data_IF_919284075078
#
_entry.id   IF_919284075078
#
_cell.length_a   1.000
_cell.length_b   1.000
_cell.length_c   1.000
_cell.angle_alpha   90.00
_cell.angle_beta   90.00
_cell.angle_gamma   90.00
#
_symmetry.space_group_name_H-M   'P 1'
#
loop_
_entity.id
_entity.type
_entity.pdbx_description
1 polymer ?
#
# COMPACT_ATOMS: atom_id res chain seq x y z
N UNK A 1 -3.76 -22.17 26.81
CA UNK A 1 -4.46 -21.83 28.01
C UNK A 1 -5.73 -21.11 27.49
N UNK A 2 -7.36 -20.96 28.07
CA UNK A 2 -8.22 -20.31 27.80
C UNK A 2 -8.15 -18.86 27.92
N UNK A 3 -8.76 -18.01 27.45
CA UNK A 3 -8.52 -16.28 27.69
C UNK A 3 -8.61 -15.74 29.12
N UNK A 4 -9.96 -16.66 29.81
CA UNK A 4 -10.81 -16.23 30.89
C UNK A 4 -9.41 -16.82 31.66
N UNK A 5 -8.78 -17.75 31.85
CA UNK A 5 -7.50 -17.83 32.59
C UNK A 5 -6.19 -16.69 32.59
N UNK A 6 -5.75 -16.45 31.39
CA UNK A 6 -4.88 -15.16 31.19
C UNK A 6 -5.40 -14.57 31.38
N UNK A 7 -6.79 -13.19 31.77
CA UNK A 7 -7.28 -12.29 32.26
C UNK A 7 -7.29 -12.23 33.55
N UNK A 8 -7.30 -13.74 34.43
CA UNK A 8 -7.10 -13.51 35.91
C UNK A 8 -5.94 -13.61 36.36
N UNK A 9 -4.66 -13.94 35.68
CA UNK A 9 -3.39 -13.80 36.05
C UNK A 9 -3.15 -12.21 36.25
N UNK A 10 -1.33 -11.97 37.56
CA UNK A 10 -1.26 -10.40 37.21
C UNK A 10 -1.19 -10.27 36.14
N UNK A 11 -0.75 -9.16 35.81
CA UNK A 11 -0.88 -8.15 34.71
C UNK A 11 0.82 -8.37 34.22
N UNK A 12 1.79 -8.76 34.63
CA UNK A 12 2.74 -9.07 34.06
C UNK A 12 2.87 -10.64 33.24
N UNK A 13 2.04 -11.45 34.19
CA UNK A 13 2.08 -12.49 33.70
C UNK A 13 0.69 -12.72 32.62
N UNK A 14 -0.08 -11.70 32.32
CA UNK A 14 -1.29 -11.81 31.75
C UNK A 14 -0.49 -11.12 30.20
N UNK A 15 0.29 -10.28 30.52
CA UNK A 15 0.79 -9.82 29.03
C UNK A 15 1.77 -10.69 28.47
N UNK A 16 2.67 -11.20 29.52
CA UNK A 16 3.72 -12.36 28.81
C UNK A 16 2.40 -13.51 28.11
N UNK A 17 1.63 -14.24 28.74
CA UNK A 17 1.07 -14.89 27.91
C UNK A 17 0.52 -14.67 26.32
N UNK A 18 0.14 -12.86 26.37
CA UNK A 18 -1.05 -12.81 25.26
C UNK A 18 -0.03 -12.28 24.52
N UNK A 19 1.54 -12.25 24.43
CA UNK A 19 2.48 -11.85 24.10
C UNK A 19 3.12 -12.78 23.09
N UNK A 20 2.78 -14.61 23.27
CA UNK A 20 3.34 -15.44 22.75
C UNK A 20 2.34 -15.46 21.24
N UNK A 21 2.67 -15.09 20.42
CA UNK A 21 1.79 -15.35 18.79
C UNK A 21 2.73 -17.01 18.55
N UNK A 22 1.33 -17.52 18.04
CA UNK A 22 1.22 -18.98 17.74
C UNK A 22 2.07 -19.09 16.18
N UNK A 23 1.59 -17.82 15.50
CA UNK A 23 1.61 -17.85 14.35
C UNK A 23 2.51 -16.39 13.75
N UNK A 24 3.80 -16.48 13.50
CA UNK A 24 4.07 -15.03 13.89
C UNK A 24 4.71 -14.92 12.29
N UNK A 25 4.44 -13.80 11.69
CA UNK A 25 4.69 -13.10 10.70
C UNK A 25 6.09 -12.57 10.60
N UNK A 26 7.11 -12.47 9.31
CA UNK A 26 7.89 -11.50 9.30
C UNK A 26 8.23 -10.24 10.07
N UNK A 27 9.39 -10.26 10.79
CA UNK A 27 9.47 -9.02 11.72
C UNK A 27 9.83 -7.36 10.90
N UNK A 28 9.08 -6.55 10.52
CA UNK A 28 9.22 -5.62 10.32
C UNK A 28 10.35 -4.72 10.59
N UNK A 29 10.52 -4.68 11.88
CA UNK A 29 12.08 -3.85 12.57
C UNK A 29 13.32 -4.36 11.66
N UNK A 30 13.67 -5.61 11.64
CA UNK A 30 14.66 -6.55 11.55
C UNK A 30 15.22 -6.76 10.21
N UNK A 31 14.03 -7.40 9.09
CA UNK A 31 14.61 -6.69 8.05
C UNK A 31 13.45 -6.61 6.59
N UNK A 32 12.07 -6.79 6.83
CA UNK A 32 11.65 -5.36 6.45
C UNK A 32 11.22 -4.16 5.77
N UNK A 33 11.51 -4.01 6.87
CA UNK A 33 12.31 -1.94 7.18
C UNK A 33 13.38 -1.77 6.44
N UNK A 34 14.74 -2.59 6.27
CA UNK A 34 15.30 -2.56 5.62
C UNK A 34 15.15 -2.31 4.07
N UNK A 35 14.87 -3.77 3.88
CA UNK A 35 14.41 -3.75 2.66
C UNK A 35 13.37 -2.71 1.56
N UNK A 36 12.03 -2.15 2.29
CA UNK A 36 11.57 -1.11 2.00
C UNK A 36 12.02 0.26 2.17
N UNK A 37 12.65 0.05 2.88
CA UNK A 37 13.39 1.70 3.28
C UNK A 37 14.49 1.74 2.76
N UNK A 38 14.86 2.52 1.14
CA UNK A 38 15.96 2.76 0.28
C UNK A 38 17.17 3.72 1.48
N UNK A 39 16.58 4.75 1.91
CA UNK A 39 17.50 4.57 3.17
C UNK A 39 18.37 3.64 4.26
N UNK A 40 17.95 2.74 4.13
CA UNK A 40 18.48 1.47 5.16
C UNK A 40 18.89 0.53 3.82
N UNK A 41 18.98 0.60 2.77
CA UNK A 41 19.49 -0.23 1.90
C UNK A 41 21.01 -0.51 1.75
N UNK A 42 21.52 -1.72 1.86
CA UNK A 42 22.84 -2.23 1.75
C UNK A 42 24.16 -1.07 1.27
N UNK A 43 23.72 -0.01 -0.02
CA UNK A 43 24.44 0.70 -0.75
C UNK A 43 24.52 1.75 -0.01
N UNK A 44 23.95 2.37 0.67
CA UNK A 44 24.12 3.07 1.83
C UNK A 44 24.58 3.36 3.25
N UNK A 45 24.79 2.05 3.30
CA UNK A 45 26.03 1.09 4.56
C UNK A 45 27.38 1.94 3.93
N UNK A 46 28.26 3.07 5.06
CA UNK A 46 29.66 3.54 4.61
C UNK A 46 30.14 2.28 4.64
N UNK A 47 29.80 1.57 5.61
CA UNK A 47 31.01 0.28 6.06
C UNK A 47 31.57 -0.70 5.05
N UNK A 48 29.96 -1.23 4.24
CA UNK A 48 30.10 -2.29 3.37
C UNK A 48 30.60 -1.81 1.98
N UNK A 49 30.18 0.25 1.66
CA UNK A 49 30.67 0.98 0.39
C UNK A 49 31.32 1.98 1.09
N UNK A 50 32.58 1.95 1.58
CA UNK A 50 33.56 3.33 2.06
C UNK A 50 33.15 4.43 1.17
N UNK A 51 33.49 5.53 1.58
CA UNK A 51 33.66 6.73 0.78
C UNK A 51 35.67 6.71 0.45
N UNK A 52 36.09 7.28 -0.47
CA UNK A 52 37.76 7.16 -0.89
C UNK A 52 38.11 7.69 -0.40
N UNK A 53 39.50 7.73 0.17
CA UNK A 53 40.31 8.67 1.31
C UNK A 53 41.23 8.78 -0.25
N UNK A 54 41.72 9.86 -0.47
CA UNK A 54 42.91 10.74 -1.04
C UNK A 54 43.57 11.79 -0.45
N UNK A 55 44.64 12.00 -0.83
CA UNK A 55 45.71 12.94 0.02
C UNK A 55 45.19 14.13 0.09
N UNK A 56 44.08 14.26 -1.10
CA UNK A 56 43.33 15.49 -0.57
C UNK A 56 42.21 15.59 -0.33
N UNK A 57 41.73 14.69 0.73
CA UNK A 57 41.12 14.30 1.76
C UNK A 57 39.77 12.77 1.22
N UNK A 58 38.28 13.60 1.86
CA UNK A 58 37.54 12.00 1.88
C UNK A 58 36.80 12.56 0.36
N UNK A 59 36.76 11.37 -0.53
CA UNK A 59 36.22 11.67 -1.46
C UNK A 59 34.82 10.67 -1.28
N UNK A 60 33.48 11.60 -1.50
CA UNK A 60 32.05 10.33 -1.51
C UNK A 60 32.10 9.58 -2.80
N UNK A 61 31.41 8.27 -2.41
CA UNK A 61 31.19 7.61 -3.97
C UNK A 61 30.00 7.70 -3.67
N UNK A 62 29.45 7.53 -5.55
CA UNK A 62 28.34 7.62 -5.86
C UNK A 62 26.89 6.56 -5.30
N UNK A 63 25.97 6.65 -4.47
CA UNK A 63 24.93 6.06 -3.68
C UNK A 63 23.70 6.49 -4.72
N UNK A 64 23.67 5.42 -5.35
CA UNK A 64 21.77 5.35 -6.12
C UNK A 64 20.85 4.07 -5.47
N UNK A 65 20.09 4.92 -4.37
CA UNK A 65 19.14 3.95 -3.43
C UNK A 65 17.65 3.96 -4.04
N UNK A 66 17.24 2.61 -4.89
CA UNK A 66 15.83 2.56 -5.30
C UNK A 66 14.47 2.14 -4.56
N UNK A 67 13.67 2.79 -4.79
CA UNK A 67 12.42 2.76 -3.73
C UNK A 67 11.41 1.83 -4.55
N UNK A 68 11.74 0.75 -5.57
CA UNK A 68 11.21 -0.32 -5.90
C UNK A 68 9.87 -1.07 -5.24
N UNK A 69 10.35 -1.37 -4.09
CA UNK A 69 9.56 -2.09 -3.38
C UNK A 69 8.49 -1.40 -2.63
N UNK A 70 8.80 -0.02 -2.30
CA UNK A 70 7.92 0.75 -2.00
C UNK A 70 6.60 1.25 -2.93
N UNK A 71 7.33 1.00 -4.11
CA UNK A 71 6.46 1.26 -5.48
C UNK A 71 5.87 0.27 -5.86
N UNK A 72 6.40 -1.00 -5.85
CA UNK A 72 5.62 -2.36 -5.83
C UNK A 72 4.47 -2.75 -4.92
N UNK A 73 4.89 -2.07 -3.63
CA UNK A 73 3.64 -1.98 -2.54
C UNK A 73 2.47 -1.47 -2.85
N UNK A 74 2.48 0.21 -3.53
CA UNK A 74 1.64 0.85 -4.03
C UNK A 74 1.04 0.60 -4.89
N UNK A 75 1.72 0.36 -6.12
CA UNK A 75 0.99 0.05 -7.53
C UNK A 75 -0.25 -1.40 -7.04
N UNK A 76 0.58 -2.49 -5.99
CA UNK A 76 -0.27 -3.21 -5.30
C UNK A 76 -1.76 -3.06 -4.71
N UNK A 77 -1.53 -2.06 -3.89
CA UNK A 77 -2.58 -1.34 -3.44
C UNK A 77 -2.97 -0.45 -4.32
N UNK A 78 -2.68 0.14 -5.35
CA UNK A 78 -3.71 0.65 -6.16
C UNK A 78 -4.22 -0.26 -7.02
N UNK A 79 -3.78 -1.59 -7.91
CA UNK A 79 -4.74 -2.17 -8.01
C UNK A 79 -5.69 -2.75 -7.56
N UNK A 80 -5.80 -3.18 -6.10
CA UNK A 80 -6.65 -4.04 -5.11
C UNK A 80 -8.11 -2.78 -5.08
N UNK A 81 -7.27 -1.97 -4.30
CA UNK A 81 -8.26 -1.36 -3.91
C UNK A 81 -8.22 0.32 -4.58
N UNK A 82 -8.28 0.72 -5.83
CA UNK A 82 -8.32 1.42 -6.51
C UNK A 82 -9.58 1.97 -6.98
N UNK A 83 -10.05 1.25 -7.68
CA UNK A 83 -12.02 0.78 -7.68
C UNK A 83 -12.40 0.68 -5.95
N UNK A 84 -13.13 1.55 -5.33
CA UNK A 84 -13.52 1.01 -4.37
C UNK A 84 -14.05 0.00 -4.36
N UNK A 85 -13.64 -1.10 -2.98
CA UNK A 85 -14.42 -2.66 -2.57
C UNK A 85 -16.02 -1.95 -2.27
N UNK A 86 -16.92 -2.89 -3.35
CA UNK A 86 -18.30 -2.58 -3.25
C UNK A 86 -18.98 -3.50 -2.46
N UNK A 87 -19.63 -2.82 -1.16
CA UNK A 87 -20.60 -4.21 -0.44
C UNK A 87 -22.04 -4.27 -1.02
N UNK A 88 -22.04 -5.30 -1.03
CA UNK A 88 -23.29 -6.02 -2.25
C UNK A 88 -24.47 -6.72 -0.99
N UNK A 89 -25.20 -6.03 -0.91
CA UNK A 89 -26.23 -6.28 0.38
C UNK A 89 -27.95 -6.74 -0.66
N UNK A 90 -28.53 -7.87 0.20
CA UNK A 90 -29.23 -8.37 -0.79
C UNK A 90 -30.46 -8.11 0.58
N UNK A 91 -31.07 -7.29 0.35
CA UNK A 91 -32.49 -6.65 1.44
C UNK A 91 -33.52 -7.66 1.29
N UNK A 92 -34.40 -8.53 1.88
CA UNK A 92 -35.51 -9.06 1.39
C UNK A 92 -37.03 -8.19 2.12
N UNK A 93 -36.75 -7.51 2.64
CA UNK A 93 -37.44 -6.61 3.22
C UNK A 93 -36.95 -4.63 2.92
N UNK A 94 -38.32 -4.03 4.09
CA UNK A 94 -37.72 -2.28 4.01
C UNK A 94 -37.07 -2.22 4.91
N UNK A 95 -37.31 -3.20 5.90
CA UNK A 95 -36.05 -3.06 6.94
C UNK A 95 -34.59 -3.41 6.64
N UNK A 96 -34.62 -4.70 6.29
CA UNK A 96 -33.45 -4.76 5.57
C UNK A 96 -32.30 -3.84 5.10
N UNK A 97 -33.29 -2.94 3.98
CA UNK A 97 -33.22 -1.71 3.22
C UNK A 97 -32.35 -0.73 4.35
N UNK A 98 -33.27 -0.18 5.04
CA UNK A 98 -32.85 0.48 6.10
C UNK A 98 -31.53 0.28 6.38
N UNK A 99 -31.18 -1.11 7.43
CA UNK A 99 -30.39 -1.91 8.24
C UNK A 99 -28.62 -1.80 7.04
N UNK A 100 -29.17 -1.76 5.54
CA UNK A 100 -28.16 -1.84 4.95
C UNK A 100 -27.66 -0.35 4.50
N UNK A 101 -28.89 0.63 4.39
CA UNK A 101 -28.36 1.81 4.42
C UNK A 101 -28.11 2.64 5.56
N UNK A 102 -27.84 2.08 6.21
CA UNK A 102 -27.44 2.84 7.84
C UNK A 102 -25.94 2.06 8.05
N UNK A 103 -25.54 1.40 7.30
CA UNK A 103 -24.15 0.04 7.70
C UNK A 103 -23.67 1.01 6.80
N UNK A 104 -24.05 1.46 5.70
CA UNK A 104 -23.22 2.29 4.27
C UNK A 104 -23.08 3.20 5.31
N UNK A 105 -23.41 4.29 5.85
CA UNK A 105 -23.96 5.52 6.06
C UNK A 105 -22.95 5.67 7.46
N UNK A 106 -22.53 3.98 8.06
CA UNK A 106 -21.20 4.15 8.98
C UNK A 106 -20.02 4.44 8.25
N UNK A 107 -19.87 3.39 7.55
CA UNK A 107 -18.20 3.07 6.68
C UNK A 107 -18.20 4.43 5.83
N UNK A 108 -19.05 5.27 5.10
CA UNK A 108 -18.88 6.79 4.72
C UNK A 108 -18.35 7.62 5.74
N UNK A 109 -18.75 7.36 6.38
CA UNK A 109 -18.66 8.70 7.89
C UNK A 109 -17.32 8.73 8.14
N UNK A 110 -16.88 6.80 8.03
CA UNK A 110 -15.55 6.53 8.49
C UNK A 110 -14.20 7.02 6.98
N UNK A 111 -15.07 7.54 6.21
CA UNK A 111 -14.16 7.89 4.78
C UNK A 111 -13.20 5.97 4.48
N UNK A 112 -14.19 4.99 4.17
CA UNK A 112 -13.71 3.69 4.39
C UNK A 112 -12.81 3.62 2.95
N UNK A 113 -13.18 3.89 1.93
CA UNK A 113 -12.02 4.05 0.81
C UNK A 113 -10.62 4.62 0.77
N UNK A 114 -10.55 5.38 1.65
CA UNK A 114 -9.25 6.34 1.83
C UNK A 114 -8.15 5.23 3.31
N UNK A 115 -9.12 4.70 4.13
CA UNK A 115 -8.75 3.76 5.30
C UNK A 115 -8.29 2.75 4.50
N UNK A 116 -8.90 1.80 3.48
CA UNK A 116 -8.72 0.99 3.09
C UNK A 116 -7.13 0.87 1.93
N UNK A 117 -6.86 2.03 1.44
CA UNK A 117 -5.52 2.71 1.05
C UNK A 117 -4.51 2.70 2.06
N UNK A 118 -4.93 3.13 3.53
CA UNK A 118 -3.79 3.24 4.59
C UNK A 118 -3.67 2.14 5.33
N UNK A 119 -4.49 1.07 5.23
CA UNK A 119 -4.20 0.26 5.74
C UNK A 119 -3.52 -1.30 5.06
N UNK A 120 -4.04 -1.17 3.89
CA UNK A 120 -3.26 -2.15 3.07
C UNK A 120 -1.55 -2.12 2.40
N UNK A 121 -1.51 -0.76 2.48
CA UNK A 121 0.03 -0.52 2.76
C UNK A 121 0.70 -1.42 3.53
N UNK A 122 0.70 -1.43 4.97
CA UNK A 122 1.25 -2.43 5.97
C UNK A 122 0.96 -3.96 5.45
N UNK A 123 -0.93 -4.23 5.41
CA UNK A 123 -0.97 -5.43 4.94
C UNK A 123 0.81 -6.46 4.03
N UNK A 124 0.56 -5.29 2.93
CA UNK A 124 1.23 -5.79 1.74
C UNK A 124 3.01 -5.55 2.59
N UNK A 125 3.41 -4.79 2.53
CA UNK A 125 4.84 -4.15 3.48
C UNK A 125 5.17 -4.83 4.51
N UNK A 126 4.57 -4.59 5.50
CA UNK A 126 4.62 -5.31 6.96
C UNK A 126 3.71 -6.52 7.49
N UNK A 127 3.48 -7.37 6.50
CA UNK A 127 2.70 -8.95 6.37
C UNK A 127 1.57 -8.54 7.69
N UNK A 128 1.42 -7.71 8.00
CA UNK A 128 0.09 -7.73 9.36
C UNK A 128 0.06 -6.36 9.32
N UNK A 129 -1.64 -6.37 9.74
CA UNK A 129 -2.61 -4.74 9.69
C UNK A 129 -3.48 -5.36 10.50
N UNK A 130 -3.97 -4.37 11.63
CA UNK A 130 -5.38 -4.17 12.50
C UNK A 130 -6.09 -3.26 11.99
N UNK A 131 -7.19 -3.04 12.15
CA UNK A 131 -8.67 -1.90 12.44
C UNK A 131 -8.79 -2.27 13.62
N UNK A 132 -9.55 -1.16 14.47
CA UNK A 132 -10.39 -0.55 16.17
C UNK A 132 -11.42 -0.30 15.44
N UNK A 133 -12.08 -0.82 15.78
CA UNK A 133 -13.24 -0.11 15.75
C UNK A 133 -13.86 0.47 17.34
N UNK A 134 -14.44 1.42 17.23
CA UNK A 134 -14.87 1.35 18.65
C UNK A 134 -15.85 2.94 18.63
N UNK A 135 -16.60 3.32 19.85
CA UNK A 135 -17.35 3.75 19.95
C UNK A 135 -17.11 5.13 20.89
N UNK A 136 -17.79 6.42 20.50
CA UNK A 136 -17.45 7.41 21.39
C UNK A 136 -18.64 8.27 21.78
N UNK A 137 -19.21 8.52 22.88
CA UNK A 137 -20.41 9.12 23.24
C UNK A 137 -20.52 10.34 22.54
N UNK A 138 -20.79 11.24 21.69
CA UNK A 138 -21.34 12.01 20.78
C UNK A 138 -22.22 12.24 19.99
N UNK A 139 -23.16 12.89 20.16
CA UNK A 139 -24.37 13.46 19.72
C UNK A 139 -24.21 14.05 18.45
N UNK A 140 -24.53 13.32 17.14
CA UNK A 140 -24.64 13.29 16.00
C UNK A 140 -25.85 12.99 14.87
N UNK A 141 -25.88 13.22 13.30
CA UNK A 141 -26.57 13.10 12.50
C UNK A 141 -26.11 12.59 11.36
N UNK A 142 -24.94 12.37 11.35
CA UNK A 142 -23.78 12.17 10.08
C UNK A 142 -24.49 10.32 9.81
N UNK A 143 -25.52 9.77 10.28
CA UNK A 143 -26.21 8.32 9.86
C UNK A 143 -27.15 8.71 9.44
N UNK A 144 -27.71 7.75 9.12
CA UNK A 144 -29.07 7.78 7.95
C UNK A 144 -30.40 7.73 9.45
N UNK A 145 -30.00 7.53 10.72
CA UNK A 145 -30.79 7.81 11.88
C UNK A 145 -29.63 8.89 12.93
N UNK A 146 -30.60 9.56 13.67
CA UNK A 146 -29.77 10.40 15.12
C UNK A 146 -29.17 9.27 15.91
N UNK A 147 -27.63 9.70 16.05
CA UNK A 147 -27.41 8.48 17.31
C UNK A 147 -26.66 9.46 18.34
N UNK A 148 -26.31 8.81 19.37
CA UNK A 148 -26.12 9.36 20.82
C UNK A 148 -24.58 8.92 20.93
N UNK A 149 -23.94 8.12 19.68
CA UNK A 149 -22.56 7.61 19.83
C UNK A 149 -22.08 7.63 18.39
N UNK A 150 -20.53 7.76 18.29
CA UNK A 150 -19.85 8.14 16.74
C UNK A 150 -19.63 7.02 17.06
N UNK A 151 -19.43 6.36 16.01
CA UNK A 151 -18.40 5.24 15.58
C UNK A 151 -16.81 5.91 14.68
N UNK A 152 -15.97 5.28 15.69
CA UNK A 152 -14.56 5.50 14.61
C UNK A 152 -13.47 4.46 14.58
N UNK A 153 -12.50 4.79 13.86
CA UNK A 153 -11.26 3.56 13.15
C UNK A 153 -10.28 3.65 13.87
N UNK A 154 -9.63 3.03 14.26
CA UNK A 154 -7.91 3.21 14.25
C UNK A 154 -7.18 1.77 14.04
N UNK A 155 -6.63 2.76 13.21
CA UNK A 155 -5.08 1.35 12.44
C UNK A 155 -4.04 1.31 12.95
N UNK A 156 -4.16 -0.27 13.38
CA UNK A 156 -2.66 -0.68 13.88
C UNK A 156 -1.71 -0.91 12.93
N UNK A 157 -0.27 -0.62 13.23
CA UNK A 157 0.60 -1.26 12.57
C UNK A 157 1.86 -1.21 12.38
N UNK A 158 2.66 -2.86 12.31
CA UNK A 158 4.11 -2.44 12.65
C UNK A 158 4.65 -1.16 11.85
N UNK A 159 4.83 -0.69 11.13
CA UNK A 159 5.28 0.56 10.56
C UNK A 159 5.00 1.84 11.47
N UNK A 160 3.88 1.99 12.06
CA UNK A 160 3.43 3.20 12.89
C UNK A 160 4.57 2.54 14.59
N UNK A 161 4.65 1.38 14.56
CA UNK A 161 5.39 1.27 15.75
C UNK A 161 4.31 0.45 16.93
N UNK A 162 3.13 -0.31 16.39
CA UNK A 162 2.61 -1.03 16.86
C UNK A 162 2.98 -2.69 16.93
N UNK A 163 2.98 -3.26 18.00
CA UNK A 163 3.21 -4.45 18.26
C UNK A 163 1.67 -5.32 18.65
N UNK A 164 1.39 -6.00 17.32
CA UNK A 164 0.11 -7.12 16.89
C UNK A 164 0.00 -8.37 17.38
N UNK A 165 -0.74 -9.01 18.71
CA UNK A 165 -0.90 -9.82 19.23
C UNK A 165 -1.84 -10.32 19.05
N UNK A 166 -2.18 -11.29 18.09
CA UNK A 166 -3.53 -11.74 17.91
C UNK A 166 -3.83 -13.23 18.54
N UNK A 167 -4.56 -13.68 19.47
CA UNK A 167 -4.85 -14.93 20.26
C UNK A 167 -5.56 -15.95 19.47
N UNK A 168 -5.38 -17.01 19.23
CA UNK A 168 -5.84 -17.80 18.18
C UNK A 168 -6.54 -19.10 19.12
N UNK A 169 -7.52 -19.65 18.74
CA UNK A 169 -7.53 -21.20 19.64
C UNK A 169 -7.35 -22.30 18.45
N UNK A 170 -7.15 -23.57 18.83
CA UNK A 170 -6.93 -24.38 17.76
C UNK A 170 -7.53 -24.72 16.41
N UNK A 171 -8.69 -24.26 16.19
CA UNK A 171 -9.90 -23.83 15.40
C UNK A 171 -9.51 -22.72 14.24
N UNK A 172 -8.00 -21.72 14.78
CA UNK A 172 -8.24 -20.65 14.06
C UNK A 172 -8.99 -19.48 13.86
N UNK A 173 -9.86 -19.45 15.54
CA UNK A 173 -11.28 -18.39 15.62
C UNK A 173 -10.01 -17.25 16.51
N UNK A 174 -10.14 -16.17 16.53
CA UNK A 174 -9.36 -15.21 17.29
C UNK A 174 -10.28 -15.29 18.43
N UNK A 175 -9.44 -15.49 19.35
CA UNK A 175 -10.23 -15.18 21.15
C UNK A 175 -9.91 -14.37 21.91
N UNK A 176 -9.13 -13.47 21.50
CA UNK A 176 -8.17 -11.98 21.89
C UNK A 176 -7.82 -11.14 20.68
N UNK A 177 -7.48 -10.05 20.72
CA UNK A 177 -6.42 -9.19 20.10
C UNK A 177 -5.81 -8.02 21.12
N UNK A 178 -4.30 -8.53 21.19
CA UNK A 178 -3.43 -7.27 21.81
C UNK A 178 -2.45 -6.46 20.92
N UNK A 179 -2.64 -5.26 21.60
CA UNK A 179 -1.70 -4.58 20.86
C UNK A 179 -0.73 -3.60 21.79
N UNK A 180 0.20 -3.33 21.55
CA UNK A 180 1.75 -3.07 22.62
C UNK A 180 1.91 -1.58 21.85
N UNK A 181 2.31 -0.34 22.62
CA UNK A 181 3.17 0.67 21.90
C UNK A 181 3.01 1.35 22.69
N UNK A 182 4.07 2.43 22.45
CA UNK A 182 4.60 3.49 23.17
C UNK A 182 3.86 5.18 23.10
N UNK A 183 3.33 5.91 24.22
CA UNK A 183 2.64 7.01 24.51
C UNK A 183 3.96 8.07 24.94
N UNK A 184 4.25 9.19 24.74
CA UNK A 184 4.77 10.10 24.95
C UNK A 184 3.74 10.79 25.94
N UNK A 185 4.21 10.84 27.29
CA UNK A 185 3.40 11.55 28.72
C UNK A 185 4.84 12.71 28.82
N UNK A 186 4.64 14.09 28.75
CA UNK A 186 5.79 14.94 28.61
C UNK A 186 7.10 14.54 28.12
N UNK A 187 8.06 14.14 28.87
CA UNK A 187 9.12 14.03 28.52
C UNK A 187 9.77 12.31 28.34
N UNK A 188 8.32 11.67 29.15
CA UNK A 188 9.24 9.91 29.03
C UNK A 188 7.77 9.47 28.18
N UNK A 189 8.75 8.39 27.67
CA UNK A 189 7.93 7.68 27.02
C UNK A 189 7.68 6.40 27.97
N UNK A 190 6.22 5.68 27.48
CA UNK A 190 5.09 5.36 28.57
C UNK A 190 4.75 3.76 27.50
N UNK A 191 4.88 2.77 28.03
CA UNK A 191 4.62 1.21 27.01
C UNK A 191 3.08 1.38 27.96
N UNK A 192 2.18 0.81 26.23
CA UNK A 192 1.22 0.52 26.95
C UNK A 192 0.64 -0.61 26.28
N UNK A 193 -0.38 -1.27 26.89
CA UNK A 193 -0.59 -2.63 26.34
C UNK A 193 -2.34 -2.64 26.33
N UNK A 194 -2.69 -2.86 25.39
CA UNK A 194 -4.42 -2.95 25.69
C UNK A 194 -4.95 -4.35 24.73
N UNK A 195 -5.84 -5.04 25.63
CA UNK A 195 -6.76 -6.27 24.81
C UNK A 195 -7.87 -6.02 24.71
N UNK A 196 -8.81 -6.61 23.66
CA UNK A 196 -9.49 -6.18 23.19
C UNK A 196 -10.47 -7.95 22.92
N UNK A 197 -11.18 -8.78 23.98
CA UNK A 197 -12.02 -9.63 23.49
C UNK A 197 -13.46 -9.44 23.32
N UNK A 198 -14.52 -10.33 23.07
CA UNK A 198 -15.70 -10.18 23.02
C UNK A 198 -16.99 -9.44 24.22
N UNK A 199 -15.26 -10.06 25.06
CA UNK A 199 -16.57 -9.53 26.40
C UNK A 199 -15.90 -8.36 27.48
N UNK A 200 -14.45 -8.14 26.71
CA UNK A 200 -14.12 -7.14 27.92
C UNK A 200 -12.89 -6.48 26.96
N UNK A 201 -12.26 -4.92 27.16
CA UNK A 201 -11.36 -4.42 27.22
C UNK A 201 -10.92 -4.61 27.99
N UNK A 202 -9.07 -4.04 28.31
CA UNK A 202 -8.47 -4.02 29.18
C UNK A 202 -6.94 -3.19 28.59
N UNK A 203 -6.48 -2.40 29.38
CA UNK A 203 -5.40 -1.52 29.34
C UNK A 203 -4.49 -1.32 30.37
N UNK A 204 -3.28 -1.76 30.09
CA UNK A 204 -2.22 -1.49 31.15
C UNK A 204 -1.42 -0.91 30.78
N UNK A 205 -0.48 0.26 31.75
CA UNK A 205 0.00 1.09 31.74
C UNK A 205 1.85 0.59 32.14
N UNK A 206 2.48 0.92 31.52
CA UNK A 206 3.87 0.48 32.27
C UNK A 206 4.46 1.34 33.33
N UNK A 207 4.75 1.26 34.75
CA UNK A 207 5.20 2.07 35.47
C UNK A 207 6.28 1.83 36.07
N UNK A 208 7.04 2.44 37.00
CA UNK A 208 8.35 2.69 37.91
C UNK A 208 7.72 0.90 38.92
N UNK A 209 7.07 0.55 38.91
CA UNK A 209 6.37 -0.74 39.45
C UNK A 209 6.58 -2.11 38.87
N UNK A 210 6.07 -1.38 37.47
CA UNK A 210 5.47 -2.65 36.31
C UNK A 210 4.71 -1.74 35.93
N UNK A 211 3.80 -3.59 35.13
CA UNK A 211 2.63 -3.05 34.55
C UNK A 211 1.20 -2.98 35.70
N UNK A 212 0.59 -1.76 35.10
CA UNK A 212 -0.83 -1.89 36.11
C UNK A 212 -1.77 -1.35 35.25
N UNK A 213 -2.76 -2.45 35.90
CA UNK A 213 -3.94 -1.84 34.64
C UNK A 213 -5.05 -0.76 35.17
N UNK A 214 -4.81 -0.35 33.80
CA UNK A 214 -5.40 1.18 33.92
C UNK A 214 -6.82 1.58 34.04
N UNK A 215 -7.23 0.37 32.61
CA UNK A 215 -9.01 0.38 32.19
C UNK A 215 -9.16 -0.93 32.38
N UNK A 216 -10.61 -1.81 32.88
CA UNK A 216 -11.04 -2.65 32.65
C UNK A 216 -12.13 -2.43 32.05
N UNK A 217 -13.15 -2.18 30.96
CA UNK A 217 -14.10 -2.08 30.98
C UNK A 217 -15.49 -3.70 29.88
N UNK A 218 -16.80 -3.78 30.25
CA UNK A 218 -17.05 -4.90 29.61
C UNK A 218 -17.54 -4.24 28.21
N UNK A 219 -17.40 -5.28 27.48
CA UNK A 219 -17.67 -4.81 25.83
C UNK A 219 -19.39 -4.84 25.69
N UNK A 220 -19.87 -4.04 25.08
CA UNK A 220 -21.52 -4.51 24.88
C UNK A 220 -21.90 -5.04 23.93
N UNK A 221 -20.87 -5.12 22.72
CA UNK A 221 -21.56 -5.20 21.27
C UNK A 221 -21.04 -6.91 20.89
N UNK A 222 -20.41 -7.23 21.79
CA UNK A 222 -20.53 -9.31 21.91
C UNK A 222 -19.11 -9.79 20.90
N UNK A 223 -18.45 -8.89 20.44
CA UNK A 223 -17.74 -8.82 19.32
C UNK A 223 -16.32 -8.42 19.64
N UNK A 224 -15.57 -9.32 18.97
CA UNK A 224 -13.26 -8.67 19.19
C UNK A 224 -13.89 -7.06 18.06
N UNK A 225 -13.58 -6.27 18.52
CA UNK A 225 -13.55 -4.75 17.68
C UNK A 225 -12.58 -4.45 16.73
N UNK A 226 -11.66 -5.64 17.10
CA UNK A 226 -10.48 -5.59 15.85
C UNK A 226 -10.28 -6.63 14.91
N UNK A 227 -10.43 -6.35 13.81
CA UNK A 227 -9.83 -7.00 12.77
C UNK A 227 -8.86 -7.19 12.25
N UNK A 228 -8.09 -8.00 12.31
CA UNK A 228 -6.68 -8.86 12.22
C UNK A 228 -6.30 -9.20 10.17
N UNK A 229 -5.27 -8.84 9.70
CA UNK A 229 -4.99 -9.87 8.89
C UNK A 229 -3.64 -9.97 8.87
N UNK A 230 -3.32 -10.71 8.43
CA UNK A 230 -1.67 -11.30 8.11
C UNK A 230 -1.14 -11.56 6.78
N UNK A 231 0.03 -12.08 6.42
CA UNK A 231 0.46 -12.69 5.42
C UNK A 231 1.90 -13.02 5.74
N UNK A 232 2.08 -14.15 5.27
CA UNK A 232 3.11 -14.93 5.01
C UNK A 232 4.59 -13.78 4.46
N UNK A 233 4.82 -13.54 3.85
CA UNK A 233 5.70 -12.52 3.09
C UNK A 233 4.94 -11.06 2.18
N UNK A 234 5.73 -10.66 2.27
CA UNK A 234 5.90 -8.84 1.43
C UNK A 234 6.07 -9.03 0.06
N UNK A 235 5.12 -8.28 -0.57
CA UNK A 235 4.79 -8.77 -1.52
C UNK A 235 6.04 -8.04 -2.88
N UNK A 236 7.06 -7.72 -1.76
CA UNK A 236 8.45 -7.94 -3.08
C UNK A 236 9.31 -9.14 -2.70
N UNK A 237 9.10 -10.37 -1.59
CA UNK A 237 9.89 -11.71 -1.49
C UNK A 237 10.79 -11.84 -2.96
N UNK A 238 11.57 -12.40 -2.92
CA UNK A 238 12.53 -12.91 -3.41
C UNK A 238 12.79 -11.61 -4.23
N UNK A 239 12.24 -10.66 -4.89
CA UNK A 239 13.00 -9.63 -5.46
C UNK A 239 14.03 -8.81 -4.72
N UNK A 240 14.03 -8.35 -3.79
CA UNK A 240 15.16 -7.62 -3.24
C UNK A 240 16.77 -7.70 -3.88
N UNK A 241 17.18 -8.87 -3.78
CA UNK A 241 18.48 -9.06 -4.48
C UNK A 241 19.00 -8.11 -6.01
N UNK A 242 17.70 -8.36 -6.73
CA UNK A 242 17.67 -7.93 -8.21
C UNK A 242 17.86 -6.42 -8.02
N UNK A 243 16.84 -5.75 -6.63
CA UNK A 243 17.10 -4.13 -6.82
C UNK A 243 18.67 -3.65 -6.04
N UNK A 244 19.11 -4.62 -5.18
CA UNK A 244 20.25 -4.53 -4.20
C UNK A 244 21.71 -4.66 -5.63
N UNK A 245 21.32 -5.53 -6.76
CA UNK A 245 22.21 -5.39 -7.91
C UNK A 245 21.98 -4.42 -8.75
N UNK A 246 20.99 -3.95 -9.05
CA UNK A 246 20.41 -2.46 -9.48
C UNK A 246 21.18 -1.80 -9.23
N UNK A 247 21.05 -1.14 -7.94
CA UNK A 247 21.98 0.07 -7.02
C UNK A 247 23.32 0.15 -7.43
N UNK A 248 23.44 -0.95 -7.19
CA UNK A 248 25.08 -1.62 -7.27
C UNK A 248 25.89 -1.15 -8.46
N UNK A 249 25.13 -1.40 -9.58
CA UNK A 249 25.38 -1.46 -10.90
C UNK A 249 25.28 0.08 -11.77
N UNK A 250 24.29 1.23 -10.86
CA UNK A 250 23.89 2.27 -11.21
C UNK A 250 25.00 3.22 -10.60
N UNK A 251 25.38 2.82 -9.12
CA UNK A 251 26.18 3.55 -7.68
C UNK A 251 27.76 3.32 -8.77
N UNK A 252 28.29 1.88 -9.42
CA UNK A 252 29.36 1.78 -9.93
C UNK A 252 29.72 2.31 -10.82
N UNK A 253 28.42 2.71 -11.94
CA UNK A 253 28.39 3.31 -13.06
C UNK A 253 28.34 4.89 -12.46
N UNK A 254 28.03 5.56 -12.27
CA UNK A 254 28.04 6.87 -11.23
C UNK A 254 29.53 7.79 -11.09
N UNK A 255 30.02 6.23 -10.32
CA UNK A 255 31.70 6.34 -9.52
C UNK A 255 32.40 6.68 -10.92
N UNK A 256 32.41 5.76 -12.26
CA UNK A 256 33.07 6.01 -13.53
C UNK A 256 32.61 7.20 -13.66
N UNK A 257 31.82 7.30 -14.11
CA UNK A 257 31.63 8.73 -14.80
C UNK A 257 32.00 9.66 -14.23
N UNK A 258 32.44 9.97 -12.91
CA UNK A 258 32.65 11.09 -11.97
C UNK A 258 34.31 11.11 -12.04
N UNK A 259 35.10 9.81 -11.90
CA UNK A 259 36.42 9.82 -12.57
C UNK A 259 36.47 9.84 -13.75
N UNK A 260 36.23 9.72 -14.40
CA UNK A 260 36.62 9.51 -15.99
C UNK A 260 35.43 10.51 -16.88
N UNK A 261 34.75 11.52 -16.58
CA UNK A 261 34.27 12.55 -17.41
C UNK A 261 34.88 13.53 -17.51
N UNK A 262 36.73 14.07 -17.05
CA UNK A 262 37.31 14.63 -17.54
C UNK A 262 38.14 13.76 -18.69
N UNK A 263 38.37 14.07 -20.11
CA UNK A 263 39.30 13.58 -20.98
C UNK A 263 40.53 14.19 -20.35
N UNK A 264 41.69 12.92 -20.38
CA UNK A 264 43.10 13.02 -20.47
C UNK A 264 43.88 13.44 -21.52
N UNK A 265 44.34 14.45 -21.31
CA UNK A 265 45.24 14.90 -22.08
C UNK A 265 46.36 14.24 -22.15
N UNK A 266 46.73 13.53 -23.86
CA UNK A 266 48.19 12.49 -23.58
C UNK A 266 48.85 13.23 -24.71
N UNK A 267 49.99 13.40 -24.24
CA UNK A 267 51.21 14.07 -25.35
C UNK A 267 52.11 12.96 -26.33
N UNK A 268 52.15 12.71 -26.85
CA UNK A 268 53.25 11.80 -27.32
C UNK A 268 54.06 12.49 -28.26
N UNK A 269 55.34 12.46 -27.65
CA UNK A 269 56.26 13.47 -28.28
C UNK A 269 58.03 12.32 -28.00
N UNK A 270 58.72 12.23 -29.30
CA UNK A 270 60.08 12.00 -28.94
C UNK A 270 61.11 12.44 -27.88
N UNK A 271 60.75 13.43 -27.79
CA UNK A 271 61.87 14.17 -26.59
C UNK A 271 61.22 14.70 -25.61
N UNK A 272 61.36 14.42 -23.95
CA UNK A 272 60.79 14.69 -22.71
C UNK A 272 60.68 16.33 -22.67
N UNK A 273 59.00 16.25 -22.46
CA UNK A 273 58.49 17.48 -22.27
C UNK A 273 58.18 18.33 -20.89
N UNK A 274 59.30 18.98 -20.61
CA UNK A 274 58.91 19.74 -19.04
C UNK A 274 57.70 20.30 -19.19
N UNK A 275 56.85 19.90 -18.38
CA UNK A 275 55.25 20.07 -17.77
C UNK A 275 55.74 21.59 -16.82
N UNK A 276 55.05 22.43 -17.10
CA UNK A 276 55.56 23.14 -16.20
C UNK A 276 55.24 23.26 -14.83
N UNK A 277 55.70 22.39 -13.35
CA UNK A 277 54.98 22.99 -12.56
C UNK A 277 54.61 23.95 -11.89
N UNK A 278 54.28 25.25 -12.27
CA UNK A 278 53.76 25.98 -11.26
C UNK A 278 52.46 26.13 -10.71
N UNK A 279 52.87 26.00 -9.64
CA UNK A 279 51.49 25.72 -8.46
C UNK A 279 50.59 27.01 -8.82
N UNK A 280 49.71 27.15 -9.53
CA UNK A 280 48.41 27.88 -9.24
C UNK A 280 46.80 27.29 -8.99
N UNK A 281 46.59 27.77 -7.83
CA UNK A 281 45.22 27.27 -7.58
C UNK A 281 43.86 27.39 -8.45
N UNK A 282 44.71 27.79 -9.83
CA UNK A 282 43.48 28.44 -10.67
C UNK A 282 43.16 27.12 -11.69
N UNK A 283 42.18 25.97 -11.63
CA UNK A 283 41.60 25.12 -12.12
C UNK A 283 41.27 25.45 -13.69
N UNK A 284 41.56 26.26 -14.47
CA UNK A 284 41.58 25.98 -15.64
C UNK A 284 42.72 26.20 -16.37
N UNK A 285 42.93 25.27 -16.54
CA UNK A 285 44.04 25.44 -18.03
C UNK A 285 44.32 26.58 -18.97
N UNK A 286 44.22 27.57 -18.56
CA UNK A 286 44.54 28.79 -20.26
C UNK A 286 45.79 29.01 -20.53
N UNK A 287 46.16 28.24 -21.69
CA UNK A 287 47.80 28.17 -21.99
C UNK A 287 47.81 27.63 -23.63
N UNK A 288 48.43 28.17 -24.30
CA UNK A 288 48.88 27.83 -25.48
C UNK A 288 50.51 27.07 -25.50
N UNK A 289 50.04 25.66 -25.37
CA UNK A 289 51.38 24.98 -25.99
C UNK A 289 52.10 24.89 -27.34
N UNK A 290 53.61 24.96 -26.84
CA UNK A 290 54.21 24.98 -28.18
C UNK A 290 54.77 23.86 -27.84
N UNK A 291 54.61 22.82 -28.88
CA UNK A 291 55.23 21.04 -28.56
C UNK A 291 55.98 21.00 -29.97
N UNK A 292 57.67 20.18 -29.39
CA UNK A 292 58.69 19.67 -30.43
C UNK A 292 57.81 19.51 -31.89
N UNK A 293 58.47 20.10 -33.08
CA UNK A 293 57.69 18.55 -34.26
C UNK A 293 57.67 17.82 -34.39
N UNK A 294 56.72 16.81 -34.41
CA UNK A 294 56.37 16.12 -34.29
C UNK A 294 55.65 15.31 -33.68
N UNK A 295 55.22 15.71 -31.98
CA UNK A 295 54.22 15.63 -31.33
C UNK A 295 53.10 15.77 -31.67
N UNK A 296 52.14 14.36 -31.04
CA UNK A 296 50.78 13.97 -31.48
C UNK A 296 50.21 14.61 -30.14
N UNK A 297 49.17 15.52 -29.89
CA UNK A 297 48.41 15.63 -29.02
C UNK A 297 46.65 14.99 -28.87
N UNK A 298 46.28 14.05 -28.20
CA UNK A 298 45.37 13.51 -28.34
C UNK A 298 44.67 13.02 -26.81
N UNK A 299 43.15 13.64 -26.77
CA UNK A 299 42.35 13.35 -25.57
C UNK A 299 42.24 12.11 -25.77
N UNK A 300 42.36 11.32 -24.77
CA UNK A 300 42.25 9.88 -24.63
C UNK A 300 40.79 10.04 -23.61
N UNK A 301 39.45 9.73 -24.14
CA UNK A 301 38.82 9.75 -23.89
C UNK A 301 38.13 8.06 -23.33
N UNK A 302 37.76 8.08 -22.61
CA UNK A 302 37.55 6.10 -21.81
C UNK A 302 36.30 5.60 -22.60
N UNK A 303 36.55 4.50 -23.34
CA UNK A 303 35.37 3.82 -24.05
C UNK A 303 34.67 3.16 -23.07
N UNK A 304 33.57 3.24 -22.65
CA UNK A 304 32.74 2.32 -21.92
C UNK A 304 31.49 1.70 -22.82
N UNK A 305 31.44 0.90 -22.74
CA UNK A 305 29.97 -0.43 -22.96
C UNK A 305 29.02 0.12 -22.78
N UNK A 306 28.18 1.44 -23.23
CA UNK A 306 26.95 1.80 -22.48
C UNK A 306 25.79 0.67 -22.52
N UNK A 307 25.76 0.29 -23.67
CA UNK A 307 24.82 -0.67 -24.12
C UNK A 307 24.96 -1.80 -23.50
N UNK A 308 25.69 -2.22 -23.27
CA UNK A 308 25.89 -3.94 -22.01
C UNK A 308 25.08 -3.37 -20.85
N UNK A 309 25.73 -2.16 -19.81
CA UNK A 309 24.90 -1.61 -18.82
C UNK A 309 23.94 -1.12 -19.38
N UNK A 310 22.80 -0.94 -20.34
CA UNK A 310 22.08 -0.56 -20.24
C UNK A 310 21.14 -1.46 -20.53
N UNK A 311 21.42 -3.02 -21.02
CA UNK A 311 20.60 -3.86 -21.60
C UNK A 311 20.98 -4.83 -19.76
N UNK A 312 22.06 -4.79 -19.17
CA UNK A 312 21.74 -4.99 -17.56
C UNK A 312 20.80 -4.35 -17.03
N UNK A 313 21.05 -3.60 -16.58
CA UNK A 313 20.29 -2.64 -15.89
C UNK A 313 18.24 -2.46 -16.87
N UNK A 314 18.23 -2.68 -17.67
CA UNK A 314 16.90 -2.83 -18.26
C UNK A 314 16.32 -4.50 -18.16
N UNK A 315 17.28 -5.00 -18.22
CA UNK A 315 16.91 -7.39 -17.83
C UNK A 315 16.54 -7.16 -16.30
N UNK A 316 17.73 -5.96 -15.68
CA UNK A 316 16.90 -6.55 -14.08
C UNK A 316 15.70 -5.80 -13.38
N UNK A 317 15.67 -4.69 -13.90
CA UNK A 317 14.41 -3.88 -13.96
C UNK A 317 13.12 -4.61 -14.75
N UNK A 318 13.31 -5.16 -15.46
CA UNK A 318 12.18 -6.18 -16.76
C UNK A 318 12.46 -7.40 -15.11
N UNK A 319 12.65 -8.38 -15.37
CA UNK A 319 12.87 -9.26 -14.06
C UNK A 319 12.63 -8.95 -13.01
N UNK A 320 12.84 -8.30 -12.36
CA UNK A 320 11.87 -7.54 -10.81
C UNK A 320 10.22 -7.21 -11.07
N UNK A 321 9.69 -6.55 -12.34
CA UNK A 321 8.61 -6.69 -12.74
C UNK A 321 7.77 -8.00 -13.00
N UNK A 322 8.63 -8.79 -13.45
CA UNK A 322 7.81 -9.93 -14.19
C UNK A 322 7.93 -10.88 -12.85
N UNK A 323 8.59 -10.76 -12.05
CA UNK A 323 8.46 -11.66 -10.81
C UNK A 323 7.27 -11.22 -9.89
N UNK A 324 7.67 -9.91 -10.00
CA UNK A 324 6.26 -9.44 -9.01
C UNK A 324 4.84 -9.81 -9.79
N UNK A 325 4.93 -10.29 -11.14
CA UNK A 325 3.38 -9.67 -11.79
C UNK A 325 2.96 -8.70 -11.95
N UNK A 326 3.37 -7.48 -11.83
CA UNK A 326 3.63 -6.15 -11.81
C UNK A 326 3.67 -5.16 -13.15
N UNK A 327 2.92 -4.65 -13.52
CA UNK A 327 3.12 -3.72 -15.18
C UNK A 327 4.40 -3.13 -14.72
N UNK A 328 5.02 -3.00 -15.26
CA UNK A 328 5.97 -1.45 -15.60
C UNK A 328 5.62 -0.22 -15.90
N UNK A 329 4.21 0.31 -15.38
CA UNK A 329 3.88 2.08 -16.15
C UNK A 329 4.81 2.91 -16.28
N UNK A 330 5.69 3.31 -16.74
CA UNK A 330 6.53 4.02 -16.99
C UNK A 330 6.37 4.15 -18.59
N UNK A 331 6.49 5.75 -18.15
CA UNK A 331 5.97 6.48 -19.54
C UNK A 331 6.57 5.97 -20.51
N UNK A 332 7.58 5.60 -20.46
CA UNK A 332 8.41 5.12 -21.82
C UNK A 332 8.13 3.67 -22.39
N UNK A 333 7.92 2.98 -21.36
CA UNK A 333 7.85 1.98 -21.94
C UNK A 333 6.07 1.91 -22.59
N UNK A 334 5.09 2.83 -21.92
CA UNK A 334 3.77 2.93 -22.77
C UNK A 334 3.90 3.79 -23.38
N UNK A 335 4.45 4.82 -23.72
CA UNK A 335 4.58 5.48 -25.09
C UNK A 335 4.88 4.70 -25.77
N UNK A 336 5.84 4.16 -26.16
CA UNK A 336 6.59 3.01 -27.40
C UNK A 336 5.21 2.06 -28.16
N UNK A 337 4.61 2.37 -27.06
CA UNK A 337 3.93 0.83 -27.95
C UNK A 337 2.25 1.81 -28.08
N UNK A 338 1.52 1.82 -29.14
CA UNK A 338 0.58 2.69 -29.61
C UNK A 338 -0.41 1.61 -29.49
N UNK A 339 -0.84 0.77 -28.29
CA UNK A 339 -1.60 -0.09 -27.85
C UNK A 339 -2.85 0.06 -27.77
N UNK A 340 -3.98 -0.41 -28.27
CA UNK A 340 -5.28 -0.35 -28.63
C UNK A 340 -5.83 -0.80 -27.16
N UNK A 341 -6.62 -1.00 -26.94
CA UNK A 341 -7.87 -0.79 -25.55
C UNK A 341 -7.12 -2.14 -24.85
N UNK A 342 -7.74 -3.04 -25.79
CA UNK A 342 -7.52 -4.66 -26.13
C UNK A 342 -5.66 -5.02 -25.12
N UNK A 343 -5.21 -4.43 -26.54
CA UNK A 343 -3.46 -4.85 -25.68
C UNK A 343 -3.09 -4.63 -24.62
N UNK A 344 -4.01 -3.25 -23.97
CA UNK A 344 -3.38 -2.35 -22.71
C UNK A 344 -4.06 -3.92 -21.54
N UNK A 345 -5.08 -4.22 -22.19
CA UNK A 345 -5.95 -5.25 -21.02
C UNK A 345 -5.29 -6.33 -20.67
N UNK A 346 -4.42 -6.99 -21.92
CA UNK A 346 -3.60 -8.34 -21.73
C UNK A 346 -2.68 -8.03 -20.84
N UNK A 347 -1.69 -6.58 -21.41
CA UNK A 347 -0.81 -6.37 -20.31
C UNK A 347 -0.95 -6.07 -18.40
N UNK A 348 -2.36 -6.20 -18.32
CA UNK A 348 -2.72 -6.30 -17.28
C UNK A 348 -3.00 -7.37 -16.16
N UNK A 349 -2.88 -8.88 -16.94
CA UNK A 349 -3.26 -9.65 -17.37
C UNK A 349 -2.96 -10.56 -15.75
N UNK A 350 -1.42 -10.69 -15.82
CA UNK A 350 -0.66 -10.90 -14.65
C UNK A 350 -1.07 -10.23 -13.37
N UNK A 351 -1.26 -9.14 -13.17
CA UNK A 351 -1.68 -8.07 -11.91
C UNK A 351 -2.99 -8.53 -11.64
N UNK A 352 -4.04 -8.92 -12.82
CA UNK A 352 -5.37 -9.22 -12.11
C UNK A 352 -5.19 -10.58 -11.86
N UNK A 353 -4.81 -11.01 -12.09
CA UNK A 353 -4.12 -12.93 -11.25
C UNK A 353 -3.72 -12.95 -10.06
N UNK A 354 -2.86 -12.13 -9.82
CA UNK A 354 -2.30 -11.67 -8.82
C UNK A 354 -3.39 -11.15 -7.71
N UNK A 355 -3.98 -9.99 -8.41
CA UNK A 355 -5.02 -9.57 -7.23
C UNK A 355 -5.85 -10.62 -6.75
N UNK A 356 -6.28 -11.16 -7.55
CA UNK A 356 -7.66 -12.19 -7.65
C UNK A 356 -7.00 -12.94 -6.30
N UNK A 357 -5.66 -13.73 -6.73
CA UNK A 357 -5.12 -14.71 -5.56
C UNK A 357 -5.18 -13.82 -4.45
N UNK A 358 -4.92 -12.40 -4.00
CA UNK A 358 -4.80 -11.93 -2.80
C UNK A 358 -6.18 -11.19 -2.35
N UNK A 359 -7.10 -11.22 -3.21
CA UNK A 359 -8.51 -10.84 -2.74
C UNK A 359 -8.57 -11.90 -2.13
N UNK A 360 -8.46 -12.86 -1.95
CA UNK A 360 -9.21 -13.97 -0.88
C UNK A 360 -9.41 -13.29 0.64
N UNK A 361 -8.21 -13.05 0.81
CA UNK A 361 -8.12 -12.67 2.56
C UNK A 361 -8.42 -11.44 2.80
N UNK A 362 -8.15 -10.83 1.49
CA UNK A 362 -8.47 -8.98 1.67
C UNK A 362 -10.29 -9.24 2.17
N UNK A 363 -10.68 -10.02 0.96
CA UNK A 363 -12.47 -10.10 1.14
C UNK A 363 -12.63 -10.61 2.14
N UNK A 364 -12.06 -11.43 3.17
CA UNK A 364 -12.20 -12.20 4.34
C UNK A 364 -12.14 -11.26 5.46
N UNK A 365 -11.08 -10.13 5.66
CA UNK A 365 -10.74 -9.13 5.97
C UNK A 365 -12.30 -8.06 6.32
N UNK A 366 -12.76 -7.85 5.30
CA UNK A 366 -13.44 -6.62 4.68
C UNK A 366 -15.20 -7.45 5.00
N UNK A 367 -14.97 -8.37 5.27
CA UNK A 367 -16.28 -9.41 5.14
C UNK A 367 -16.66 -9.46 7.12
N UNK A 368 -15.36 -9.93 7.77
CA UNK A 368 -15.37 -9.56 8.99
C UNK A 368 -15.49 -8.34 9.91
N UNK A 369 -15.58 -6.83 8.62
CA UNK A 369 -15.18 -5.89 9.29
C UNK A 369 -16.83 -5.41 8.73
N UNK A 370 -17.23 -5.85 8.24
CA UNK A 370 -19.02 -5.72 7.94
C UNK A 370 -19.82 -6.57 9.13
N UNK A 371 -19.12 -7.63 9.72
CA UNK A 371 -19.96 -8.01 10.85
C UNK A 371 -19.77 -7.76 11.89
N UNK A 372 -18.39 -6.85 12.20
CA UNK A 372 -18.16 -5.61 13.48
C UNK A 372 -18.92 -4.40 13.33
N UNK A 373 -18.99 -4.06 12.03
CA UNK A 373 -20.27 -2.74 12.16
C UNK A 373 -21.28 -3.05 12.16
N UNK A 374 -22.01 -4.27 11.79
CA UNK A 374 -23.40 -4.58 12.11
C UNK A 374 -23.75 -4.49 13.59
N UNK A 375 -22.55 -5.19 14.43
CA UNK A 375 -23.00 -5.36 15.72
C UNK A 375 -23.27 -3.93 16.13
N UNK A 376 -21.92 -2.82 16.40
CA UNK A 376 -22.34 -1.37 16.52
C UNK A 376 -23.46 -0.71 15.61
N UNK A 377 -24.20 -0.99 14.60
CA UNK A 377 -25.31 -0.70 13.84
C UNK A 377 -26.39 -0.90 14.55
N UNK A 378 -26.66 -2.02 15.41
CA UNK A 378 -27.57 -2.63 15.81
C UNK A 378 -27.57 -1.70 17.62
N UNK A 379 -26.54 -1.65 17.81
CA UNK A 379 -26.52 -0.79 19.16
C UNK A 379 -26.90 0.86 18.78
N UNK A 380 -26.69 1.61 17.89
CA UNK A 380 -27.44 3.01 17.12
C UNK A 380 -28.65 3.13 17.10
N UNK A 381 -29.34 1.43 16.39
CA UNK A 381 -30.54 1.38 16.37
C UNK A 381 -31.31 0.37 16.34
N UNK A 382 -31.73 0.02 17.89
CA UNK A 382 -31.96 -1.37 18.05
C UNK A 382 -33.03 -1.58 17.95
N UNK A 383 -34.09 -0.73 16.98
CA UNK A 383 -35.03 -1.36 16.64
C UNK A 383 -35.05 -1.98 15.17
N UNK A 384 -33.72 -1.72 14.59
CA UNK A 384 -33.32 -2.06 13.46
C UNK A 384 -32.44 -3.79 13.54
N UNK A 385 -32.46 -4.06 15.18
CA UNK A 385 -31.19 -5.27 15.34
C UNK A 385 -31.87 -6.29 14.80
N UNK A 386 -32.72 -7.25 14.73
CA UNK A 386 -33.32 -8.51 13.95
C UNK A 386 -32.85 -8.06 12.29
N UNK A 387 -33.02 -7.48 11.49
CA UNK A 387 -33.02 -6.93 10.13
C UNK A 387 -31.49 -6.79 10.13
N UNK A 388 -30.85 -5.84 10.97
CA UNK A 388 -29.10 -5.89 10.58
C UNK A 388 -29.02 -6.97 10.43
N UNK A 389 -29.25 -8.51 11.82
CA UNK A 389 -28.41 -9.74 11.81
C UNK A 389 -29.04 -10.06 10.56
N UNK A 390 -30.28 -10.39 10.21
CA UNK A 390 -30.53 -11.17 9.23
C UNK A 390 -29.94 -10.81 7.66
N UNK A 391 -29.65 -9.72 7.77
CA UNK A 391 -29.34 -8.71 6.14
C UNK A 391 -27.82 -9.33 5.61
N UNK A 392 -28.36 -10.60 4.59
CA UNK A 392 -27.27 -10.89 3.57
C UNK A 392 -26.23 -9.78 3.27
N UNK A 393 -24.59 -10.10 3.13
CA UNK A 393 -24.46 -9.24 2.01
C UNK A 393 -22.68 -10.16 1.47
N UNK A 394 -22.30 -9.36 0.31
CA UNK A 394 -20.99 -10.31 -0.31
C UNK A 394 -20.25 -8.95 -0.07
N UNK A 395 -18.67 -8.99 -0.16
CA UNK A 395 -17.48 -8.08 -0.54
C UNK A 395 -16.96 -8.27 -1.92
N UNK A 396 -17.02 -7.22 -2.78
CA UNK A 396 -16.65 -7.48 -3.88
C UNK A 396 -15.55 -6.20 -4.22
N UNK A 397 -14.59 -7.19 -4.74
CA UNK A 397 -13.38 -6.61 -5.32
C UNK A 397 -12.92 -6.02 -6.65
N UNK A 398 -12.53 -5.41 -7.49
CA UNK A 398 -12.75 -5.13 -8.74
C UNK A 398 -11.48 -4.86 -8.57
N UNK A 399 -10.50 -5.87 -9.38
CA UNK A 399 -9.13 -5.24 -9.95
C UNK A 399 -8.98 -3.76 -10.94
N UNK A 400 -8.35 -2.64 -10.33
CA UNK A 400 -8.11 -1.58 -11.37
C UNK A 400 -7.95 -2.10 -12.37
N UNK A 401 -7.97 -2.03 -13.43
CA UNK A 401 -8.04 -1.49 -15.20
C UNK A 401 -7.57 -0.49 -15.97
N UNK A 402 -7.05 -0.12 -16.78
CA UNK A 402 -7.09 0.96 -17.74
C UNK A 402 -8.45 0.99 -18.62
N UNK A 403 -9.53 1.03 -18.04
CA UNK A 403 -10.76 1.17 -19.60
C UNK A 403 -10.58 2.25 -20.13
N UNK A 404 -10.68 1.93 -21.33
CA UNK A 404 -11.17 2.64 -22.46
C UNK A 404 -12.80 2.93 -22.55
N UNK A 405 -13.01 4.43 -22.25
CA UNK A 405 -14.48 4.73 -22.01
C UNK A 405 -15.57 4.68 -23.17
N UNK A 406 -14.49 4.80 -24.13
CA UNK A 406 -15.29 4.76 -25.85
C UNK A 406 -15.45 3.10 -25.94
N UNK A 407 -14.69 2.61 -25.76
CA UNK A 407 -14.75 0.77 -25.76
C UNK A 407 -15.65 0.27 -24.67
N UNK A 408 -15.89 0.76 -23.01
CA UNK A 408 -17.10 0.26 -22.70
C UNK A 408 -18.63 0.87 -23.16
N UNK A 409 -18.44 2.62 -23.19
CA UNK A 409 -20.04 2.82 -24.24
C UNK A 409 -20.61 1.74 -25.10
N UNK A 410 -19.31 1.77 -26.00
CA UNK A 410 -19.44 0.40 -27.10
C UNK A 410 -20.11 -0.62 -26.68
N UNK A 411 -19.52 -1.37 -26.11
CA UNK A 411 -19.97 -2.65 -25.45
C UNK A 411 -21.47 -2.51 -24.58
N UNK A 412 -21.37 -1.66 -24.22
CA UNK A 412 -23.14 -1.05 -23.49
C UNK A 412 -23.68 -1.57 -24.26
N UNK A 413 -23.95 -0.48 -24.97
CA UNK A 413 -24.73 0.00 -26.04
C UNK A 413 -25.13 -1.33 -27.13
N UNK A 414 -23.85 -2.16 -27.49
CA UNK A 414 -24.04 -3.73 -28.11
C UNK A 414 -24.75 -4.62 -27.31
N UNK A 415 -24.65 -4.33 -25.80
CA UNK A 415 -25.49 -5.27 -24.66
C UNK A 415 -26.62 -5.05 -24.48
N UNK A 416 -26.99 -3.60 -24.76
CA UNK A 416 -28.41 -3.19 -25.30
C UNK A 416 -29.26 -2.72 -26.22
N UNK A 417 -28.28 -3.36 -27.59
CA UNK A 417 -29.21 -3.22 -28.66
C UNK A 417 -29.39 -4.83 -28.68
N UNK A 418 -30.51 -4.54 -29.90
CA UNK A 418 -31.05 -5.60 -30.49
C UNK A 418 -31.92 -6.55 -29.52
N UNK A 419 -31.40 -7.85 -29.67
CA UNK A 419 -31.61 -8.86 -28.23
C UNK A 419 -31.18 -8.63 -26.96
N UNK A 420 -31.72 -7.02 -26.15
CA UNK A 420 -30.77 -6.42 -24.83
C UNK A 420 -30.34 -7.81 -23.88
N UNK A 421 -29.32 -8.27 -23.34
CA UNK A 421 -28.52 -9.06 -22.37
C UNK A 421 -28.49 -8.47 -21.19
N UNK A 422 -28.45 -7.10 -21.11
CA UNK A 422 -28.36 -6.27 -19.56
C UNK A 422 -29.48 -5.51 -19.60
N UNK A 423 -30.53 -5.16 -18.65
CA UNK A 423 -31.51 -3.94 -18.55
C UNK A 423 -30.68 -2.48 -18.41
N UNK A 424 -31.40 -1.10 -19.29
CA UNK A 424 -30.85 0.17 -18.89
C UNK A 424 -30.65 0.71 -17.95
N UNK A 425 -31.07 -0.12 -16.88
CA UNK A 425 -30.79 0.10 -15.21
C UNK A 425 -29.23 0.13 -15.04
N UNK A 426 -29.19 -1.37 -15.56
CA UNK A 426 -27.78 -1.85 -14.97
C UNK A 426 -26.75 -1.24 -15.70
N UNK A 427 -26.90 -0.88 -17.27
CA UNK A 427 -25.90 -0.29 -17.61
C UNK A 427 -25.67 1.24 -17.67
N UNK A 428 -26.62 1.82 -16.65
CA UNK A 428 -26.35 3.30 -16.60
C UNK A 428 -25.29 2.54 -15.21
N UNK A 429 -25.66 1.87 -14.01
CA UNK A 429 -25.31 1.11 -12.95
C UNK A 429 -22.91 0.73 -13.19
N UNK A 430 -23.44 0.01 -14.57
CA UNK A 430 -21.95 -0.72 -14.87
C UNK A 430 -21.04 0.51 -15.90
N UNK A 431 -22.08 1.72 -15.93
CA UNK A 431 -21.29 3.03 -16.70
C UNK A 431 -20.45 3.43 -15.63
N UNK A 432 -21.11 3.81 -14.07
CA UNK A 432 -21.18 4.72 -13.10
C UNK A 432 -21.05 6.07 -12.64
N UNK A 433 -21.13 6.39 -13.91
CA UNK A 433 -21.25 7.67 -13.92
C UNK A 433 -22.51 8.62 -13.20
N UNK A 434 -23.06 7.73 -12.78
CA UNK A 434 -24.29 8.21 -12.12
C UNK A 434 -24.46 7.73 -10.60
N UNK A 435 -24.86 8.96 -9.98
CA UNK A 435 -24.72 9.05 -8.65
C UNK A 435 -26.18 8.12 -7.93
N UNK A 436 -27.00 8.47 -8.60
CA UNK A 436 -28.52 7.74 -8.59
C UNK A 436 -28.74 6.77 -9.96
N UNK A 437 -28.54 6.08 -10.60
CA UNK A 437 -28.93 5.38 -11.20
C UNK A 437 -30.71 4.92 -11.87
N UNK A 438 -31.41 5.05 -10.98
CA UNK A 438 -32.97 4.57 -11.29
C UNK A 438 -33.39 6.39 -11.58
N UNK A 439 -33.17 7.56 -10.84
CA UNK A 439 -33.74 8.72 -10.96
C UNK A 439 -32.71 8.96 -12.61
N UNK A 440 -31.74 8.65 -13.01
CA UNK A 440 -31.02 8.93 -14.46
C UNK A 440 -32.12 8.51 -15.22
N UNK A 441 -31.73 6.95 -15.36
CA UNK A 441 -33.03 5.69 -16.35
C UNK A 441 -34.33 6.91 -15.80
N UNK A 442 -35.09 6.81 -15.26
CA UNK A 442 -36.79 7.93 -15.44
C UNK A 442 -36.36 9.27 -15.83
N UNK A 443 -35.21 9.96 -15.90
CA UNK A 443 -34.71 11.47 -16.67
C UNK A 443 -34.69 11.08 -18.55
N UNK A 444 -34.25 9.87 -18.62
CA UNK A 444 -34.04 9.30 -20.24
C UNK A 444 -34.92 9.23 -20.36
N UNK A 445 -35.78 8.45 -19.61
CA UNK A 445 -37.38 8.18 -20.32
C UNK A 445 -38.17 9.30 -20.62
N UNK A 446 -38.03 10.16 -19.26
CA UNK A 446 -38.80 11.34 -19.83
C UNK A 446 -37.93 12.24 -20.59
N UNK A 447 -36.89 12.28 -21.19
CA UNK A 447 -36.76 12.71 -22.25
C UNK A 447 -36.57 12.45 -23.83
N UNK A 448 -36.60 10.77 -24.00
CA UNK A 448 -37.19 10.17 -25.17
C UNK A 448 -38.94 10.16 -25.13
N UNK A 449 -39.60 10.60 -24.17
CA UNK A 449 -40.72 10.94 -24.39
C UNK A 449 -41.40 12.30 -25.12
N UNK A 450 -40.38 13.18 -24.53
CA UNK A 450 -40.46 14.38 -25.64
C UNK A 450 -40.27 14.84 -26.70
N UNK A 451 -39.11 14.02 -26.55
CA UNK A 451 -38.28 13.75 -28.24
C UNK A 451 -39.42 13.50 -29.04
N UNK A 452 -39.82 12.16 -28.77
CA UNK A 452 -41.25 11.59 -29.42
C UNK A 452 -42.24 12.74 -30.13
N UNK A 453 -42.32 13.69 -29.14
CA UNK A 453 -43.49 14.38 -29.37
C UNK A 453 -42.71 15.91 -30.34
N UNK A 454 -42.11 15.75 -30.65
CA UNK A 454 -41.28 16.70 -31.51
C UNK A 454 -41.38 16.60 -33.03
N UNK A 455 -42.41 16.97 -33.99
CA UNK A 455 -42.69 16.77 -34.95
C UNK A 455 -41.37 16.88 -36.10
N UNK A 456 -40.66 16.13 -36.57
CA UNK A 456 -39.66 16.35 -37.61
C UNK A 456 -40.20 17.23 -38.85
N UNK A 457 -39.78 18.40 -38.75
CA UNK A 457 -39.93 19.59 -39.71
C UNK A 457 -38.72 19.52 -40.63
#
# INVERSE_FOLDING_TARGET
>A
MPIEEILKLQAQEAIAALKNKTDIPPSWQTQLQKEYDPKLHPINNKNLYPDVVTDEGIEPVTRVALNLQKLATKRMCALTVGIPAKRVYKPENEQEQQAADLIESIFEAQRINSLNRTRLIPYFAACEMATLWYAIPEEHNEYTVPSKIKIRTRVFSPMKGYELYPLFDEYGMMMAFSVGYRVKQGKSEIQVFETFTKDLHIRWKQGAGGWQEEVREAVTYGKIPVIYAKRDEPIWEDTSPIVYELEWSLSRNGNYLRKNSKPILSIYADEEIEVGKEGSQDKEFKGVFQFPQGSKLEYVTWSQSTETLKFHVDALRSWFFTQLQLPDWSYDKMSQQALSGESRKQMFTDAMTKVEDEAGDIRAFMEREVNVVKAFAAIVAPGLEQAINSLRFKVVITPYTINDEKETINNLQAANGGKALISHLESIELFGHSSNPKATLEEMQEEDKVSAFEPTI
#
